data_IF_141053090738
#
_entry.id   IF_141053090738
#
_cell.length_a   1.000
_cell.length_b   1.000
_cell.length_c   1.000
_cell.angle_alpha   90.00
_cell.angle_beta   90.00
_cell.angle_gamma   90.00
#
_symmetry.space_group_name_H-M   'P 1'
#
loop_
_entity.id
_entity.type
_entity.pdbx_description
1 polymer ?
#
# COMPACT_ATOMS: atom_id res chain seq x y z
N UNK A 1 -35.80 4.32 18.60
CA UNK A 1 -34.23 4.42 18.48
C UNK A 1 -34.40 3.16 17.63
N UNK A 2 -34.22 3.17 16.38
CA UNK A 2 -33.79 1.98 15.43
C UNK A 2 -32.52 1.05 16.05
N UNK A 3 -32.37 0.22 16.57
CA UNK A 3 -31.22 -0.33 16.88
C UNK A 3 -31.07 -1.26 15.39
N UNK A 4 -29.56 -1.25 14.97
CA UNK A 4 -28.89 -1.42 13.97
C UNK A 4 -28.22 -2.95 14.33
N UNK A 5 -28.08 -3.75 13.78
CA UNK A 5 -27.48 -4.85 13.62
C UNK A 5 -26.19 -5.55 12.26
N UNK A 6 -25.33 -5.57 13.86
CA UNK A 6 -23.59 -5.66 13.17
C UNK A 6 -23.70 -6.96 12.98
N UNK A 7 -23.17 -7.32 12.02
CA UNK A 7 -22.32 -8.68 12.08
C UNK A 7 -21.25 -8.71 10.99
N UNK A 8 -20.04 -9.52 11.51
CA UNK A 8 -18.52 -9.19 11.35
C UNK A 8 -18.14 -10.92 10.88
N UNK A 9 -17.36 -10.90 9.92
CA UNK A 9 -17.34 -12.95 9.65
C UNK A 9 -15.90 -12.44 8.74
N UNK A 10 -15.32 -13.71 8.71
CA UNK A 10 -14.05 -13.19 7.92
C UNK A 10 -14.15 -13.66 6.74
N UNK A 11 -14.04 -13.41 5.51
CA UNK A 11 -14.21 -13.53 4.21
C UNK A 11 -15.52 -13.32 3.59
N UNK A 12 -15.92 -12.49 4.48
CA UNK A 12 -17.63 -11.76 4.09
C UNK A 12 -17.84 -11.74 2.87
N UNK A 13 -16.90 -10.89 1.93
CA UNK A 13 -16.85 -10.73 0.69
C UNK A 13 -17.48 -12.17 -0.17
N UNK A 14 -16.74 -12.97 0.08
CA UNK A 14 -17.03 -14.51 -0.32
C UNK A 14 -18.53 -15.01 -0.12
N UNK A 15 -19.71 -14.52 0.79
CA UNK A 15 -20.44 -15.08 1.60
C UNK A 15 -21.69 -13.98 0.99
N UNK A 16 -21.42 -13.00 1.57
CA UNK A 16 -22.55 -11.58 1.03
C UNK A 16 -22.56 -10.96 0.23
N UNK A 17 -23.27 -11.06 -0.71
CA UNK A 17 -23.09 -10.56 -2.15
C UNK A 17 -22.86 -8.87 -1.76
N UNK A 18 -23.90 -8.41 -0.92
CA UNK A 18 -23.87 -6.77 -0.47
C UNK A 18 -22.07 -6.61 -0.48
N UNK A 19 -21.41 -7.34 0.48
CA UNK A 19 -19.94 -7.17 0.89
C UNK A 19 -19.24 -7.08 0.00
N UNK A 20 -19.62 -8.67 -0.76
CA UNK A 20 -18.83 -8.71 -2.20
C UNK A 20 -18.79 -7.01 -3.00
N UNK A 21 -19.90 -6.88 -3.50
CA UNK A 21 -19.84 -5.78 -3.49
C UNK A 21 -19.03 -4.13 -3.40
N UNK A 22 -19.06 -4.22 -2.25
CA UNK A 22 -18.46 -3.14 -1.66
C UNK A 22 -16.60 -3.54 -1.45
N UNK A 23 -16.61 -4.69 -1.58
CA UNK A 23 -15.29 -5.73 -2.00
C UNK A 23 -14.60 -4.75 -2.96
N UNK A 24 -15.76 -5.00 -4.52
CA UNK A 24 -15.05 -4.64 -5.57
C UNK A 24 -15.21 -3.59 -5.72
N UNK A 25 -15.76 -2.62 -5.45
CA UNK A 25 -15.68 -0.98 -5.50
C UNK A 25 -14.43 -0.48 -4.79
N UNK A 26 -14.04 -1.12 -3.98
CA UNK A 26 -12.67 -0.77 -2.63
C UNK A 26 -11.54 -0.74 -3.81
N UNK A 27 -11.31 -2.21 -4.16
CA UNK A 27 -10.22 -2.94 -5.13
C UNK A 27 -10.13 -2.07 -6.50
N UNK A 28 -11.26 -1.71 -7.17
CA UNK A 28 -11.33 -1.10 -8.07
C UNK A 28 -10.97 0.87 -7.52
N UNK A 29 -11.67 1.27 -7.06
CA UNK A 29 -10.64 2.63 -6.03
C UNK A 29 -9.46 2.51 -5.80
N UNK A 30 -8.89 1.42 -5.56
CA UNK A 30 -7.46 1.62 -5.24
C UNK A 30 -6.76 1.18 -5.91
N UNK A 31 -6.77 0.71 -7.15
CA UNK A 31 -5.83 0.55 -8.43
C UNK A 31 -6.24 1.72 -9.13
N UNK A 32 -7.48 2.41 -9.35
CA UNK A 32 -7.15 3.37 -10.23
C UNK A 32 -6.31 4.52 -9.10
N UNK A 33 -5.86 4.69 -8.22
CA UNK A 33 -5.24 5.28 -7.28
C UNK A 33 -4.22 5.07 -7.50
N UNK A 34 -3.51 3.74 -7.56
CA UNK A 34 -2.33 3.19 -7.72
C UNK A 34 -1.66 3.42 -9.24
N UNK A 35 -2.47 3.54 -10.04
CA UNK A 35 -2.12 3.87 -11.25
C UNK A 35 -2.32 5.46 -11.76
N UNK A 36 -3.00 5.87 -10.91
CA UNK A 36 -2.93 7.88 -10.79
C UNK A 36 -1.63 8.25 -10.11
N UNK A 37 -0.50 7.48 -9.19
CA UNK A 37 0.36 7.72 -8.82
C UNK A 37 1.21 7.24 -9.54
N UNK A 38 1.43 6.29 -9.78
CA UNK A 38 1.83 5.41 -11.13
C UNK A 38 2.96 6.75 -12.03
N UNK A 39 1.24 7.28 -12.68
CA UNK A 39 1.78 8.51 -13.81
C UNK A 39 2.49 9.36 -13.06
N UNK A 40 2.63 9.55 -12.21
CA UNK A 40 2.93 10.92 -11.15
C UNK A 40 4.78 10.66 -11.56
N UNK A 41 4.87 9.41 -10.66
CA UNK A 41 6.07 8.59 -10.22
C UNK A 41 7.01 7.81 -10.69
N UNK A 42 6.25 7.35 -12.39
CA UNK A 42 6.55 6.21 -12.96
C UNK A 42 6.18 4.55 -12.12
N UNK A 43 7.18 3.31 -12.76
CA UNK A 43 6.29 2.42 -12.29
C UNK A 43 6.94 1.94 -11.34
N UNK A 44 6.75 2.04 -9.75
CA UNK A 44 6.92 1.16 -8.77
C UNK A 44 6.57 0.14 -8.15
N UNK A 45 5.96 -0.95 -8.94
CA UNK A 45 5.49 -1.97 -9.03
C UNK A 45 4.15 -2.17 -8.30
N UNK A 46 3.49 -3.28 -7.56
CA UNK A 46 2.22 -3.62 -7.18
C UNK A 46 2.33 -2.56 -5.61
N UNK A 47 3.10 -2.50 -5.18
CA UNK A 47 3.26 -1.34 -3.79
C UNK A 47 2.91 -2.39 -2.71
N UNK A 48 3.41 -3.68 -2.88
CA UNK A 48 3.53 -4.69 -1.92
C UNK A 48 5.33 -4.88 -1.61
N UNK A 49 5.66 -5.03 -0.18
CA UNK A 49 6.97 -5.93 -0.29
C UNK A 49 7.38 -6.99 -0.92
N UNK A 50 6.51 -7.91 -1.10
CA UNK A 50 6.60 -9.17 -1.71
C UNK A 50 7.07 -8.83 -3.46
N UNK A 51 6.79 -7.45 -3.70
CA UNK A 51 7.60 -6.75 -5.49
C UNK A 51 8.86 -6.54 -5.42
N UNK A 52 9.49 -7.34 -6.02
CA UNK A 52 10.95 -6.97 -6.32
C UNK A 52 11.08 -5.61 -7.02
N UNK A 53 10.01 -4.92 -7.60
CA UNK A 53 10.02 -3.76 -8.16
C UNK A 53 9.69 -2.69 -7.27
N UNK A 54 8.60 -2.86 -6.10
CA UNK A 54 8.34 -2.29 -5.46
C UNK A 54 9.34 -1.35 -3.96
N UNK A 55 10.51 -3.01 -3.71
CA UNK A 55 11.29 -2.66 -3.16
C UNK A 55 12.66 -1.71 -3.93
N UNK A 56 12.84 -2.13 -4.90
CA UNK A 56 14.47 -1.42 -5.55
C UNK A 56 13.04 0.12 -5.66
N UNK A 57 11.94 0.07 -5.94
CA UNK A 57 11.92 2.06 -6.37
C UNK A 57 12.11 2.36 -4.78
N UNK A 58 11.50 2.12 -3.55
CA UNK A 58 11.51 2.40 -2.61
C UNK A 58 12.91 2.66 -1.98
N UNK A 59 14.26 1.82 -2.34
CA UNK A 59 15.11 1.71 -2.00
C UNK A 59 16.39 3.25 -2.59
N UNK A 60 15.70 3.20 -4.10
CA UNK A 60 16.30 4.23 -4.98
C UNK A 60 15.15 5.73 -4.84
N UNK A 61 14.32 5.35 -4.51
CA UNK A 61 13.74 7.04 -4.01
C UNK A 61 14.23 7.50 -2.36
N UNK A 62 14.60 6.54 -1.69
CA UNK A 62 15.51 7.35 -0.81
C UNK A 62 16.61 7.59 -0.70
N UNK A 63 17.69 6.83 -1.44
CA UNK A 63 18.58 7.06 -2.13
C UNK A 63 18.40 8.59 -2.19
N UNK A 64 18.07 9.35 -3.61
CA UNK A 64 17.71 9.86 -4.12
C UNK A 64 17.55 11.22 -3.37
N UNK A 65 16.01 11.13 -2.46
CA UNK A 65 15.07 12.02 -1.92
C UNK A 65 15.86 12.14 -0.30
N UNK A 66 15.93 11.42 -0.03
CA UNK A 66 16.83 10.95 1.83
C UNK A 66 15.70 10.91 2.75
N UNK A 67 14.56 10.83 1.91
CA UNK A 67 13.09 10.92 2.48
C UNK A 67 12.24 10.17 2.16
N UNK A 68 10.72 9.78 2.60
CA UNK A 68 9.52 9.59 1.85
C UNK A 68 8.32 9.88 1.66
N UNK A 69 7.43 10.16 0.77
CA UNK A 69 6.51 10.64 0.66
C UNK A 69 5.67 10.53 1.32
N UNK A 70 4.18 11.62 1.43
CA UNK A 70 3.37 11.12 2.30
C UNK A 70 2.53 10.15 2.19
N UNK A 71 2.35 9.74 0.93
CA UNK A 71 1.65 8.34 0.04
C UNK A 71 2.60 7.19 0.82
N UNK A 72 3.51 7.28 1.34
CA UNK A 72 4.23 5.96 1.50
C UNK A 72 4.26 6.16 2.70
N UNK A 73 3.98 4.55 3.62
CA UNK A 73 3.58 4.03 4.48
C UNK A 73 4.59 4.02 6.07
N UNK A 74 4.82 4.82 6.26
CA UNK A 74 5.89 5.27 7.39
C UNK A 74 5.96 4.20 8.35
N UNK A 75 4.98 4.01 8.89
CA UNK A 75 5.03 3.02 10.17
C UNK A 75 5.51 1.64 9.27
N UNK A 76 5.33 0.73 8.21
CA UNK A 76 5.76 -0.39 7.24
C UNK A 76 6.57 -0.82 7.89
N UNK A 77 6.85 -2.09 8.15
CA UNK A 77 8.31 -2.78 8.30
C UNK A 77 9.74 -2.47 7.24
N UNK A 78 8.86 -2.57 6.03
CA UNK A 78 9.73 -1.92 4.67
C UNK A 78 10.17 -0.81 4.82
N UNK A 79 9.56 0.13 5.10
CA UNK A 79 9.82 1.70 4.90
C UNK A 79 11.29 1.63 5.97
N UNK A 80 10.93 0.84 7.14
CA UNK A 80 11.89 1.36 8.47
C UNK A 80 13.14 0.31 7.98
N UNK A 81 13.37 -0.55 7.48
CA UNK A 81 14.06 -1.54 6.51
C UNK A 81 15.07 -0.87 5.93
N UNK A 82 14.75 -0.16 4.61
CA UNK A 82 15.06 0.92 3.41
C UNK A 82 15.99 1.87 4.23
N UNK A 83 15.07 2.60 5.52
CA UNK A 83 16.02 3.45 6.13
C UNK A 83 17.10 3.26 6.56
N UNK A 84 17.24 1.87 7.60
CA UNK A 84 17.87 1.16 8.54
C UNK A 84 19.34 0.93 7.55
N UNK A 85 18.61 0.07 6.46
CA UNK A 85 20.19 -0.28 5.52
C UNK A 85 21.05 1.34 5.03
N UNK A 86 20.27 1.85 4.54
CA UNK A 86 20.91 3.09 4.40
C UNK A 86 21.78 3.70 5.51
N UNK A 87 21.60 4.10 6.52
CA UNK A 87 22.09 3.78 7.36
C UNK A 87 23.10 3.67 7.78
N UNK A 88 23.49 2.05 7.56
CA UNK A 88 24.54 0.97 8.01
C UNK A 88 25.50 1.47 7.36
N UNK A 89 25.75 1.78 5.90
CA UNK A 89 26.51 2.16 4.75
C UNK A 89 27.17 3.27 4.70
N UNK A 90 26.83 4.24 5.78
CA UNK A 90 27.47 5.62 6.16
C UNK A 90 28.67 5.02 7.19
N UNK A 91 28.48 4.17 7.67
CA UNK A 91 29.68 3.72 8.42
C UNK A 91 30.63 2.74 7.80
#
# INVERSE_FOLDING_TARGET
MIAVKITARHKADATYPIVAAASIIAKVQRDRAVRTLGREVGDFGSGYPSDPKTIRFMREWFREHKSFPEWVRHSWKTTSNVVAAAAQRTL
#
